data_IF_101516519694
#
_entry.id   IF_101516519694
#
_cell.length_a   1.000
_cell.length_b   1.000
_cell.length_c   1.000
_cell.angle_alpha   90.00
_cell.angle_beta   90.00
_cell.angle_gamma   90.00
#
_symmetry.space_group_name_H-M   'P 1'
#
loop_
_entity.id
_entity.type
_entity.pdbx_description
1 polymer ?
#
# COMPACT_ATOMS: atom_id res chain seq x y z
N UNK A 1 39.11 9.32 -18.81
CA UNK A 1 37.15 9.70 -18.64
C UNK A 1 37.03 8.90 -17.09
N UNK A 2 37.07 9.98 -16.21
CA UNK A 2 36.76 9.81 -14.60
C UNK A 2 35.45 9.96 -14.52
N UNK A 3 34.68 9.01 -14.19
CA UNK A 3 33.04 8.73 -14.21
C UNK A 3 33.07 9.06 -12.84
N UNK A 4 32.70 10.56 -12.01
CA UNK A 4 32.26 10.43 -10.77
C UNK A 4 31.47 9.68 -10.03
N UNK A 5 32.52 9.40 -8.38
CA UNK A 5 31.66 9.29 -7.46
C UNK A 5 30.14 9.80 -7.44
N UNK A 6 29.62 8.28 -7.15
CA UNK A 6 27.56 8.52 -7.29
C UNK A 6 27.87 8.75 -6.00
N UNK A 7 27.18 10.21 -6.17
CA UNK A 7 27.08 10.61 -4.86
C UNK A 7 25.61 9.76 -3.96
N UNK A 8 26.24 8.88 -3.17
CA UNK A 8 25.10 7.90 -2.48
C UNK A 8 24.88 9.17 -1.28
N UNK A 9 23.63 9.39 -1.50
CA UNK A 9 22.66 10.45 -0.75
C UNK A 9 22.93 9.80 0.14
N UNK A 10 23.47 10.09 1.81
CA UNK A 10 23.33 9.60 3.18
C UNK A 10 22.15 9.29 3.36
N UNK A 11 21.87 7.78 3.88
CA UNK A 11 20.91 7.24 4.32
C UNK A 11 20.01 7.88 5.81
N UNK A 12 19.28 8.24 5.62
CA UNK A 12 19.12 9.16 7.37
C UNK A 12 18.61 7.49 8.30
N UNK A 13 19.18 7.73 9.41
CA UNK A 13 18.89 6.78 10.52
C UNK A 13 17.85 5.89 10.68
N UNK A 14 16.64 6.50 10.03
CA UNK A 14 15.26 5.72 10.15
C UNK A 14 15.33 4.77 8.74
N UNK A 15 15.90 5.33 7.48
CA UNK A 15 16.00 4.20 6.52
C UNK A 15 16.96 3.28 6.75
N UNK A 16 18.05 3.57 7.59
CA UNK A 16 19.04 2.46 7.75
C UNK A 16 18.20 1.65 8.18
N UNK A 17 17.36 1.86 9.76
CA UNK A 17 16.91 0.89 10.32
C UNK A 17 15.76 0.19 9.96
N UNK A 18 15.17 0.77 8.63
CA UNK A 18 14.09 0.01 7.47
C UNK A 18 14.78 -0.96 7.04
N UNK A 19 15.60 -0.64 6.33
CA UNK A 19 16.10 -1.76 5.44
C UNK A 19 17.19 -2.82 6.46
N UNK A 20 17.69 -2.11 7.57
CA UNK A 20 18.49 -3.57 8.46
C UNK A 20 17.69 -4.69 9.00
N UNK A 21 16.24 -4.17 9.31
CA UNK A 21 15.15 -4.65 9.94
C UNK A 21 14.42 -5.85 8.19
N UNK A 22 14.18 -5.45 7.30
CA UNK A 22 13.90 -5.76 6.17
C UNK A 22 15.30 -7.18 5.76
N UNK A 23 16.03 -6.73 6.15
CA UNK A 23 17.64 -7.48 5.50
C UNK A 23 17.81 -8.80 6.95
N UNK A 24 17.09 -8.51 7.85
CA UNK A 24 17.30 -9.25 8.88
C UNK A 24 15.88 -10.17 9.18
N UNK A 25 15.03 -9.94 8.08
CA UNK A 25 13.31 -10.35 7.85
C UNK A 25 14.22 -11.42 6.76
N UNK A 26 14.99 -11.89 5.91
CA UNK A 26 14.94 -12.46 4.29
C UNK A 26 15.15 -11.20 3.77
N UNK A 27 14.93 -10.44 3.42
CA UNK A 27 15.08 -9.14 2.41
C UNK A 27 13.60 -9.18 1.89
N UNK A 28 12.51 -9.43 2.58
CA UNK A 28 11.30 -9.21 2.19
C UNK A 28 10.52 -8.73 3.34
N UNK A 29 9.76 -8.51 3.46
CA UNK A 29 8.06 -8.07 4.44
C UNK A 29 6.52 -7.59 3.69
N UNK A 30 5.47 -8.63 4.33
CA UNK A 30 4.25 -8.61 3.57
C UNK A 30 4.08 -7.03 3.78
N UNK A 31 4.33 -6.37 5.04
CA UNK A 31 3.81 -5.00 5.74
C UNK A 31 4.83 -4.73 6.37
N UNK A 32 4.71 -3.01 5.88
CA UNK A 32 5.71 -1.73 6.77
C UNK A 32 5.46 -2.28 8.50
N UNK A 33 4.10 -2.15 8.80
CA UNK A 33 3.53 -2.37 10.46
C UNK A 33 4.34 -3.69 10.45
N UNK A 34 4.31 -4.82 9.95
CA UNK A 34 5.19 -5.63 10.77
C UNK A 34 6.53 -6.13 11.06
N UNK A 35 7.24 -5.04 10.19
CA UNK A 35 8.70 -4.52 10.58
C UNK A 35 8.87 -4.09 11.85
N UNK A 36 9.63 -5.36 12.67
CA UNK A 36 9.97 -4.41 14.00
C UNK A 36 10.83 -3.46 13.97
N UNK A 37 10.76 -2.14 13.94
CA UNK A 37 11.66 -1.59 13.76
C UNK A 37 11.93 -0.28 15.08
N UNK A 38 12.57 -0.91 16.10
CA UNK A 38 12.73 -0.49 17.61
C UNK A 38 12.86 0.73 17.82
N UNK A 39 13.24 1.84 16.75
CA UNK A 39 13.35 3.17 16.16
C UNK A 39 12.00 3.88 16.35
N UNK A 40 11.12 4.56 17.55
CA UNK A 40 10.45 5.36 18.00
C UNK A 40 10.07 6.52 16.78
N UNK A 41 9.27 6.54 15.79
CA UNK A 41 8.70 6.70 14.51
C UNK A 41 7.55 6.54 14.14
N UNK A 42 6.40 7.22 13.67
CA UNK A 42 5.14 7.41 13.63
C UNK A 42 4.86 6.72 11.98
N UNK A 43 4.00 6.42 11.71
CA UNK A 43 3.83 5.51 10.28
C UNK A 43 4.20 6.32 9.49
N UNK A 44 3.30 7.70 9.58
CA UNK A 44 3.75 8.56 8.10
C UNK A 44 5.81 9.13 8.03
N UNK A 45 6.05 8.83 9.32
CA UNK A 45 7.84 8.92 9.03
C UNK A 45 8.06 7.88 8.55
N UNK A 46 7.76 6.07 8.87
CA UNK A 46 8.17 5.16 8.01
C UNK A 46 7.72 4.74 6.60
N UNK A 47 6.42 5.36 6.26
CA UNK A 47 5.84 5.97 4.55
C UNK A 47 6.85 6.64 3.84
N UNK A 48 6.95 7.56 4.50
CA UNK A 48 8.00 8.59 3.71
C UNK A 48 9.60 7.88 3.94
N UNK A 49 10.01 7.27 4.77
CA UNK A 49 11.46 6.84 4.88
C UNK A 49 11.05 5.69 3.53
N UNK A 50 10.09 4.67 3.38
CA UNK A 50 10.03 3.65 2.10
C UNK A 50 9.89 4.44 0.88
N UNK A 51 9.12 5.41 0.71
CA UNK A 51 9.59 6.48 -0.31
C UNK A 51 10.81 6.99 -0.58
N UNK A 52 11.36 7.66 -0.11
CA UNK A 52 12.84 7.71 -0.30
C UNK A 52 13.57 6.98 -0.78
N UNK A 53 13.79 5.50 0.15
CA UNK A 53 14.19 4.14 0.08
C UNK A 53 14.02 3.40 -1.16
N UNK A 54 13.00 3.65 -2.15
CA UNK A 54 12.53 3.27 -3.45
C UNK A 54 12.91 4.49 -4.41
N UNK A 55 13.19 5.90 -4.38
CA UNK A 55 13.34 6.56 -5.03
C UNK A 55 15.01 6.81 -5.22
N UNK A 56 15.54 5.95 -3.57
CA UNK A 56 17.35 5.91 -4.14
C UNK A 56 17.58 4.34 -4.53
N UNK A 57 16.83 3.43 -5.00
CA UNK A 57 16.81 2.14 -5.13
C UNK A 57 17.20 1.30 -4.68
N UNK A 58 16.72 1.49 -3.33
CA UNK A 58 17.30 0.19 -2.01
C UNK A 58 16.31 -0.47 -1.92
N UNK A 59 14.62 -0.12 -2.26
CA UNK A 59 13.80 -1.29 -1.83
C UNK A 59 12.69 -1.00 -2.67
N UNK A 60 12.18 -2.17 -3.43
CA UNK A 60 10.48 -2.05 -3.39
C UNK A 60 9.69 -2.37 -3.15
N UNK A 61 8.30 -1.81 -2.78
CA UNK A 61 7.17 -2.06 -2.65
C UNK A 61 5.79 -2.01 -3.37
N UNK A 62 5.02 -2.89 -3.24
CA UNK A 62 3.41 -2.37 -3.69
C UNK A 62 2.55 -1.26 -2.79
N UNK A 63 2.12 -1.14 -3.05
CA UNK A 63 0.64 -0.06 -1.88
C UNK A 63 -0.87 -0.85 -2.53
N UNK A 64 -1.20 -1.34 -1.26
CA UNK A 64 -2.61 -1.72 -1.55
C UNK A 64 -3.73 -1.06 -1.06
N UNK A 65 -5.15 -0.65 -0.93
CA UNK A 65 -6.08 0.48 -0.78
C UNK A 65 -6.41 -0.15 0.87
N UNK A 66 -5.95 0.68 1.70
CA UNK A 66 -6.03 0.86 3.14
C UNK A 66 -7.34 1.28 3.73
N UNK A 67 -8.05 2.59 3.08
CA UNK A 67 -9.05 3.25 3.15
C UNK A 67 -9.60 3.49 2.26
N UNK A 68 -11.34 3.41 2.13
CA UNK A 68 -11.89 3.90 0.92
C UNK A 68 -13.39 4.39 1.37
N UNK A 69 -14.33 4.71 0.73
CA UNK A 69 -15.41 4.69 0.44
C UNK A 69 -16.34 5.36 -0.61
N UNK A 70 -17.78 5.59 -0.52
CA UNK A 70 -18.14 5.69 -2.28
C UNK A 70 -18.47 7.44 -2.58
N UNK A 71 -18.03 7.36 -3.71
CA UNK A 71 -17.95 8.51 -4.31
C UNK A 71 -19.88 8.92 -4.45
N UNK A 72 -19.97 10.19 -5.10
CA UNK A 72 -21.58 10.81 -5.23
C UNK A 72 -22.33 9.77 -5.92
N UNK A 73 -21.66 8.88 -7.65
CA UNK A 73 -21.58 8.38 -8.38
C UNK A 73 -21.68 6.77 -8.10
N UNK A 74 -21.16 6.22 -7.00
CA UNK A 74 -21.14 5.37 -6.44
C UNK A 74 -22.55 5.13 -5.31
N UNK A 75 -23.29 6.46 -4.60
CA UNK A 75 -24.04 6.91 -3.68
C UNK A 75 -25.18 6.49 -4.92
N UNK A 76 -25.45 7.32 -5.54
CA UNK A 76 -26.11 7.52 -6.94
C UNK A 76 -26.85 6.25 -7.35
N UNK A 77 -25.73 4.98 -7.57
CA UNK A 77 -25.82 4.00 -8.39
C UNK A 77 -26.73 3.06 -7.42
N UNK A 78 -26.55 2.89 -5.73
CA UNK A 78 -26.64 2.09 -5.11
C UNK A 78 -28.50 2.64 -4.86
N UNK A 79 -28.85 3.72 -5.12
CA UNK A 79 -30.24 4.07 -5.07
C UNK A 79 -31.12 3.88 -6.38
N UNK A 80 -30.55 3.62 -7.27
CA UNK A 80 -31.13 3.50 -8.77
C UNK A 80 -31.81 2.00 -8.35
N UNK A 81 -33.58 1.63 -8.46
CA UNK A 81 -33.49 0.87 -9.19
C UNK A 81 -33.34 0.20 -10.18
N UNK A 82 -32.59 -0.98 -10.39
CA UNK A 82 -31.50 -1.28 -11.58
C UNK A 82 -32.25 -2.98 -11.61
N UNK A 83 -32.82 -3.24 -12.72
CA UNK A 83 -32.99 -4.65 -13.30
C UNK A 83 -31.41 -5.22 -13.07
N UNK A 84 -30.59 -4.61 -13.96
CA UNK A 84 -29.35 -5.29 -14.24
C UNK A 84 -28.18 -3.75 -13.93
N UNK A 85 -26.96 -4.45 -12.66
CA UNK A 85 -26.37 -3.61 -12.30
C UNK A 85 -25.21 -3.59 -13.20
N UNK A 86 -24.51 -2.28 -13.47
CA UNK A 86 -23.20 -2.69 -13.92
C UNK A 86 -21.72 -2.67 -13.45
N UNK A 87 -22.11 -3.61 -12.28
CA UNK A 87 -20.89 -4.03 -11.18
C UNK A 87 -21.44 -5.74 -11.01
N UNK A 88 -20.56 -6.35 -10.43
CA UNK A 88 -20.58 -7.85 -10.33
C UNK A 88 -21.33 -7.84 -9.00
N UNK A 89 -21.74 -8.91 -8.53
CA UNK A 89 -22.59 -9.44 -7.02
C UNK A 89 -21.30 -8.89 -5.55
N UNK A 90 -20.28 -9.12 -6.52
CA UNK A 90 -19.10 -8.92 -5.05
C UNK A 90 -19.17 -7.05 -4.81
N UNK A 91 -18.80 -6.75 -5.84
CA UNK A 91 -18.38 -5.36 -5.98
C UNK A 91 -19.63 -4.26 -5.33
N UNK A 92 -20.69 -5.30 -5.96
CA UNK A 92 -21.91 -4.43 -5.36
C UNK A 92 -22.13 -4.56 -3.65
N UNK A 93 -21.50 -5.95 -3.17
CA UNK A 93 -21.63 -5.87 -1.74
C UNK A 93 -20.40 -4.79 -1.17
N UNK A 94 -19.56 -4.54 -2.08
CA UNK A 94 -18.46 -3.50 -1.48
C UNK A 94 -18.43 -1.98 -1.21
N UNK A 95 -19.41 -1.88 -2.59
CA UNK A 95 -20.65 -0.90 -2.12
C UNK A 95 -21.27 -0.66 -1.52
N UNK A 96 -22.39 -1.75 -0.94
CA UNK A 96 -23.11 -1.97 0.31
C UNK A 96 -22.33 -1.18 1.38
N UNK A 97 -21.35 -1.96 1.35
CA UNK A 97 -20.64 -1.95 2.79
C UNK A 97 -19.69 -0.48 3.48
N UNK A 98 -19.57 0.32 2.54
CA UNK A 98 -19.18 1.58 2.19
C UNK A 98 -20.67 2.27 2.48
N UNK A 99 -21.69 2.26 2.92
CA UNK A 99 -22.86 2.63 3.18
C UNK A 99 -23.28 3.62 4.04
N UNK A 100 -22.43 3.29 5.95
CA UNK A 100 -21.93 3.82 6.57
C UNK A 100 -21.00 5.00 6.56
N UNK A 101 -20.26 4.79 5.48
CA UNK A 101 -19.21 5.92 5.65
C UNK A 101 -17.89 5.50 5.17
N UNK A 102 -17.02 5.94 5.41
CA UNK A 102 -15.42 5.58 5.32
C UNK A 102 -14.90 4.16 5.66
N UNK A 103 -14.31 3.03 5.25
CA UNK A 103 -14.39 1.45 5.73
C UNK A 103 -12.58 1.27 4.97
N UNK A 104 -12.10 0.23 5.48
CA UNK A 104 -10.98 -0.37 5.39
C UNK A 104 -11.29 -1.98 4.78
N UNK A 105 -10.30 -2.30 3.65
CA UNK A 105 -10.86 -3.79 3.61
C UNK A 105 -11.05 -4.74 4.44
N UNK A 106 -10.72 -5.13 5.39
CA UNK A 106 -11.09 -5.75 6.70
C UNK A 106 -12.91 -5.71 6.93
N UNK A 107 -13.06 -4.49 7.03
CA UNK A 107 -14.80 -4.20 7.22
C UNK A 107 -15.50 -4.44 6.16
N UNK A 108 -15.41 -4.94 4.90
CA UNK A 108 -16.20 -5.30 3.87
C UNK A 108 -16.84 -6.91 4.26
N UNK A 109 -18.16 -6.68 3.61
CA UNK A 109 -19.14 -8.06 3.72
C UNK A 109 -18.15 -9.67 3.20
N UNK A 110 -17.84 -10.26 4.98
CA UNK A 110 -17.25 -11.90 4.55
C UNK A 110 -17.67 -12.71 3.60
N UNK A 111 -18.80 -12.15 2.91
CA UNK A 111 -18.55 -13.09 1.28
C UNK A 111 -17.67 -12.79 0.37
N UNK A 112 -16.84 -11.60 0.42
CA UNK A 112 -16.45 -11.21 -0.43
C UNK A 112 -14.85 -11.74 -0.12
N UNK A 113 -14.07 -12.69 -0.92
CA UNK A 113 -13.27 -13.30 -0.71
C UNK A 113 -11.66 -12.44 -0.32
N UNK A 114 -11.33 -12.33 0.41
CA UNK A 114 -10.06 -11.62 1.05
C UNK A 114 -8.94 -11.58 0.07
N UNK A 115 -8.80 -12.20 -0.91
CA UNK A 115 -7.47 -12.37 -1.81
C UNK A 115 -8.27 -11.96 -2.96
N UNK A 116 -9.47 -11.45 -3.57
CA UNK A 116 -10.26 -11.00 -4.32
C UNK A 116 -10.39 -9.43 -3.96
N UNK A 117 -10.50 -8.87 -2.72
CA UNK A 117 -10.73 -7.26 -2.40
C UNK A 117 -9.98 -6.35 -2.70
N UNK A 118 -8.77 -6.37 -3.05
CA UNK A 118 -7.39 -5.42 -3.52
C UNK A 118 -8.08 -5.25 -5.01
N UNK A 119 -8.23 -6.34 -5.86
CA UNK A 119 -8.26 -6.22 -6.95
C UNK A 119 -9.71 -6.03 -7.16
N UNK A 120 -10.91 -6.12 -6.60
CA UNK A 120 -12.32 -5.34 -6.95
C UNK A 120 -12.53 -3.79 -6.61
N UNK A 121 -11.24 -3.71 -5.39
CA UNK A 121 -11.53 -2.14 -5.03
C UNK A 121 -10.69 -1.56 -5.86
N UNK A 122 -9.46 -1.81 -6.57
CA UNK A 122 -9.07 -0.94 -7.55
C UNK A 122 -10.15 -0.99 -8.90
N UNK A 123 -10.55 -2.07 -9.60
CA UNK A 123 -11.64 -1.74 -10.35
C UNK A 123 -12.95 -0.53 -10.05
N UNK A 124 -12.78 -0.91 -8.82
CA UNK A 124 -14.17 0.22 -8.28
C UNK A 124 -13.98 1.45 -8.25
N UNK A 125 -12.65 1.79 -8.17
CA UNK A 125 -11.73 3.48 -8.16
C UNK A 125 -11.59 3.48 -9.55
N UNK A 126 -10.94 2.57 -10.07
CA UNK A 126 -10.86 3.54 -11.96
C UNK A 126 -12.52 3.52 -12.25
N UNK A 127 -13.52 2.47 -12.25
CA UNK A 127 -15.07 3.12 -12.33
C UNK A 127 -15.43 4.36 -11.96
N UNK A 128 -14.43 4.84 -10.76
CA UNK A 128 -15.30 5.85 -10.14
C UNK A 128 -16.21 5.88 -9.25
N UNK A 129 -16.48 4.86 -8.65
CA UNK A 129 -17.77 4.43 -7.76
C UNK A 129 -17.49 4.48 -6.57
N UNK A 130 -15.87 4.36 -5.86
CA UNK A 130 -14.88 4.85 -4.50
C UNK A 130 -14.05 5.80 -5.23
N UNK A 131 -13.68 6.12 -3.98
CA UNK A 131 -12.35 7.35 -4.14
C UNK A 131 -11.84 6.55 -2.69
N UNK A 132 -10.38 6.47 -2.69
CA UNK A 132 -9.34 5.88 -2.56
C UNK A 132 -9.29 7.32 -1.10
N UNK A 133 -9.00 6.92 -0.01
CA UNK A 133 -8.25 8.00 1.18
C UNK A 133 -7.16 7.68 1.89
N UNK A 134 -6.61 6.08 1.99
CA UNK A 134 -5.75 5.93 2.42
C UNK A 134 -4.71 4.63 1.26
N UNK A 135 -3.51 4.18 1.21
CA UNK A 135 -3.17 3.33 0.87
C UNK A 135 -2.00 2.99 2.10
N UNK A 136 -1.69 1.24 1.88
CA UNK A 136 -0.89 1.10 3.03
C UNK A 136 0.35 0.32 1.86
N UNK A 137 1.36 0.65 2.19
CA UNK A 137 2.52 0.37 1.57
C UNK A 137 2.85 -1.50 2.35
N UNK A 138 2.85 -2.46 1.40
CA UNK A 138 2.84 -4.04 1.38
C UNK A 138 3.74 -4.45 0.10
N UNK A 139 4.15 -6.05 0.50
CA UNK A 139 5.33 -6.45 -0.36
C UNK A 139 6.03 -5.42 -0.61
N UNK A 140 7.13 -5.38 0.83
CA UNK A 140 8.44 -4.86 0.45
C UNK A 140 9.31 -5.64 0.49
N UNK A 141 10.17 -5.18 -0.47
CA UNK A 141 11.89 -6.31 -1.10
C UNK A 141 13.05 -5.20 -0.91
N UNK A 142 13.62 -6.04 -0.81
CA UNK A 142 15.00 -5.31 -0.94
C UNK A 142 15.90 -5.38 -2.52
N UNK A 143 16.15 -4.26 -2.98
CA UNK A 143 16.99 -4.62 -4.16
C UNK A 143 18.28 -4.94 -4.36
N UNK A 144 18.98 -5.51 -4.84
CA UNK A 144 20.53 -5.60 -5.00
C UNK A 144 21.18 -4.40 -4.54
N UNK A 145 21.03 -3.31 -4.87
CA UNK A 145 21.83 -1.80 -4.45
C UNK A 145 21.24 -1.42 -2.80
N UNK A 146 19.92 -2.64 -2.40
CA UNK A 146 20.22 -1.83 -0.66
C UNK A 146 20.67 -2.99 0.01
N UNK A 147 20.76 -3.86 -0.58
CA UNK A 147 21.57 -5.41 0.30
C UNK A 147 23.21 -4.80 0.12
N UNK A 148 23.46 -4.18 -0.90
CA UNK A 148 24.80 -3.91 -1.48
C UNK A 148 25.35 -2.81 0.04
N UNK A 149 24.25 -1.68 0.11
CA UNK A 149 24.69 -0.86 1.08
C UNK A 149 24.97 -1.81 2.99
N UNK A 150 24.59 -2.72 2.79
CA UNK A 150 25.54 -3.61 4.15
C UNK A 150 26.31 -4.61 4.22
N UNK A 151 26.97 -4.62 2.87
CA UNK A 151 27.94 -5.29 2.83
C UNK A 151 29.73 -4.54 2.13
N UNK A 152 29.22 -3.19 2.30
CA UNK A 152 30.42 -2.26 2.29
C UNK A 152 30.71 -1.51 3.12
N UNK A 153 30.25 -2.08 4.97
CA UNK A 153 30.73 -1.55 5.94
C UNK A 153 31.95 -2.59 6.65
#
# INVERSE_FOLDING_TARGET
MTVSPTTQAALSSLELAILGQLLAAGGTCDTLTALPIKKRSSLRQRIRACQQLQAKGCLTYSEDIAQFGLTLTGKTLLKLDLSVWPVTPDELMILRSCQGGRIGPSQIHRRVSVGDRQRLLERLAEQGLIVVYGRAIVNLSLTPEGRHYFENE
#
